data_IF_168077615427
#
_entry.id   IF_168077615427
#
_cell.length_a   1.000
_cell.length_b   1.000
_cell.length_c   1.000
_cell.angle_alpha   90.00
_cell.angle_beta   90.00
_cell.angle_gamma   90.00
#
_symmetry.space_group_name_H-M   'P 1'
#
loop_
_entity.id
_entity.type
_entity.pdbx_description
1 polymer ?
#
# COMPACT_ATOMS: atom_id res chain seq x y z
N UNK A 1 -1.59 17.69 -15.18
CA UNK A 1 -1.05 16.86 -14.20
C UNK A 1 0.10 17.41 -13.68
N UNK A 2 1.56 17.42 -14.24
CA UNK A 2 2.73 18.49 -13.46
C UNK A 2 2.62 19.83 -12.63
N UNK A 3 1.76 20.80 -13.44
CA UNK A 3 1.34 21.69 -13.14
C UNK A 3 0.65 21.90 -11.69
N UNK A 4 -0.23 20.96 -11.32
CA UNK A 4 -0.91 20.86 -10.02
C UNK A 4 -0.06 20.34 -8.90
N UNK A 5 0.83 19.95 -9.12
CA UNK A 5 2.02 19.08 -8.00
C UNK A 5 2.90 20.29 -7.56
N UNK A 6 2.99 20.82 -6.13
CA UNK A 6 3.81 21.67 -5.56
C UNK A 6 5.04 21.32 -5.81
N UNK A 7 6.08 19.86 -5.22
CA UNK A 7 7.26 19.83 -5.42
C UNK A 7 6.90 17.94 -5.97
N UNK A 8 8.14 17.62 -6.49
CA UNK A 8 8.31 15.61 -6.33
C UNK A 8 8.59 15.41 -5.46
N UNK A 9 8.32 14.52 -4.34
CA UNK A 9 8.76 13.95 -3.13
C UNK A 9 9.43 12.83 -3.55
N UNK A 10 9.16 11.76 -4.82
CA UNK A 10 10.20 11.06 -4.75
C UNK A 10 9.82 10.47 -6.64
N UNK A 11 11.54 10.71 -6.76
CA UNK A 11 11.11 10.41 -8.77
C UNK A 11 10.91 8.96 -8.94
N UNK A 12 10.76 8.34 -10.46
CA UNK A 12 10.74 7.26 -10.86
C UNK A 12 11.91 6.71 -10.52
N UNK A 13 13.50 7.37 -10.40
CA UNK A 13 14.05 6.60 -10.26
C UNK A 13 14.46 6.31 -8.86
N UNK A 14 13.90 7.29 -7.43
CA UNK A 14 13.99 6.82 -6.06
C UNK A 14 13.07 5.47 -6.02
N UNK A 15 11.77 5.75 -6.48
CA UNK A 15 10.94 4.51 -6.23
C UNK A 15 11.50 3.17 -7.17
N UNK A 16 12.03 3.20 -7.67
CA UNK A 16 12.91 2.15 -8.81
C UNK A 16 13.98 1.20 -7.70
N UNK A 17 14.69 2.52 -6.90
CA UNK A 17 15.85 1.71 -6.28
C UNK A 17 15.10 1.16 -4.84
N UNK A 18 13.96 1.92 -4.65
CA UNK A 18 13.31 1.51 -3.39
C UNK A 18 13.09 0.18 -3.40
N UNK A 19 12.11 -0.28 -4.65
CA UNK A 19 11.79 -1.11 -4.62
C UNK A 19 13.13 -2.75 -4.87
N UNK A 20 13.70 -2.17 -5.70
CA UNK A 20 14.53 -2.90 -6.19
C UNK A 20 15.43 -3.65 -4.58
N UNK A 21 15.70 -2.79 -3.83
CA UNK A 21 15.93 -2.77 -2.34
C UNK A 21 15.09 -3.85 -1.41
N UNK A 22 13.94 -3.83 -1.56
CA UNK A 22 12.54 -4.09 -1.14
C UNK A 22 12.37 -5.49 -1.22
N UNK A 23 12.44 -6.11 -2.41
CA UNK A 23 12.82 -7.24 -3.61
C UNK A 23 13.46 -7.93 -3.27
N UNK A 24 15.02 -7.66 -3.04
CA UNK A 24 15.70 -8.21 -2.18
C UNK A 24 15.56 -8.08 -0.74
N UNK A 25 15.04 -7.61 -0.12
CA UNK A 25 14.81 -8.37 1.13
C UNK A 25 13.63 -9.49 1.29
N UNK A 26 12.85 -8.79 0.64
CA UNK A 26 11.68 -9.94 0.83
C UNK A 26 11.92 -11.35 0.33
N UNK A 27 12.73 -11.38 -1.05
CA UNK A 27 13.12 -12.32 -1.74
C UNK A 27 14.14 -13.43 -0.54
N UNK A 28 14.82 -12.95 0.27
CA UNK A 28 15.92 -13.64 1.08
C UNK A 28 14.73 -14.06 2.07
N UNK A 29 13.69 -13.15 2.82
CA UNK A 29 12.97 -13.65 4.10
C UNK A 29 11.63 -14.92 3.23
N UNK A 30 11.59 -14.82 2.18
CA UNK A 30 10.26 -15.81 1.80
C UNK A 30 10.92 -16.89 0.95
N UNK A 31 12.57 -16.87 0.89
CA UNK A 31 13.57 -18.14 -0.13
C UNK A 31 12.25 -19.54 0.14
N UNK A 32 11.98 -20.05 -0.64
CA UNK A 32 11.36 -21.73 -0.34
C UNK A 32 9.83 -21.50 0.02
N UNK A 33 9.41 -20.16 0.33
CA UNK A 33 8.21 -20.14 0.87
C UNK A 33 7.16 -19.98 0.12
N UNK A 34 6.80 -19.47 -1.00
CA UNK A 34 5.89 -19.36 -2.00
C UNK A 34 4.95 -18.24 -1.45
N UNK A 35 5.10 -17.35 -1.03
CA UNK A 35 3.83 -16.88 -0.30
C UNK A 35 2.90 -15.88 -1.14
N UNK A 36 1.61 -15.82 -0.48
CA UNK A 36 0.49 -14.98 -1.56
C UNK A 36 1.08 -13.70 -1.45
N UNK A 37 1.02 -12.68 -2.38
CA UNK A 37 1.24 -11.29 -2.09
C UNK A 37 0.05 -10.81 -2.83
N UNK A 38 -0.51 -9.92 -1.50
CA UNK A 38 -2.13 -9.51 -1.79
C UNK A 38 -1.54 -7.94 -2.15
N UNK A 39 -2.31 -7.69 -3.16
CA UNK A 39 -2.31 -5.96 -3.54
C UNK A 39 -3.73 -5.45 -2.94
N UNK A 40 -3.79 -4.47 -2.16
CA UNK A 40 -4.92 -3.95 -1.39
C UNK A 40 -5.34 -2.85 -2.82
N UNK A 41 -6.71 -2.88 -3.17
CA UNK A 41 -6.97 -2.34 -4.17
C UNK A 41 -7.15 -0.71 -4.23
N UNK A 42 -7.33 0.43 -4.57
CA UNK A 42 -6.49 0.38 -6.01
C UNK A 42 -5.42 1.06 -6.43
N UNK A 43 -4.69 1.78 -4.91
CA UNK A 43 -3.76 2.43 -4.97
C UNK A 43 -2.60 1.45 -4.95
N UNK A 44 -2.51 0.30 -4.61
CA UNK A 44 -1.04 -0.59 -4.31
C UNK A 44 -1.00 -1.31 -5.66
N UNK A 45 -1.54 -0.80 -7.05
CA UNK A 45 -1.46 -1.87 -8.09
C UNK A 45 0.12 -1.36 -8.72
N UNK A 46 0.13 -0.33 -8.66
CA UNK A 46 1.54 0.30 -9.69
C UNK A 46 3.01 0.05 -8.78
N UNK A 47 3.04 -0.21 -7.21
CA UNK A 47 3.71 -0.46 -6.18
C UNK A 47 3.97 -2.19 -6.16
N UNK A 48 2.77 -2.33 -6.09
CA UNK A 48 2.77 -4.07 -6.31
C UNK A 48 3.51 -4.63 -7.54
N UNK A 49 2.79 -4.22 -8.33
CA UNK A 49 3.43 -4.75 -9.83
C UNK A 49 5.26 -4.57 -10.28
N UNK A 50 5.56 -3.67 -8.96
CA UNK A 50 7.00 -3.19 -9.34
C UNK A 50 7.79 -4.06 -8.94
N UNK A 51 7.43 -4.10 -7.35
CA UNK A 51 7.59 -5.68 -5.97
C UNK A 51 7.76 -6.89 -6.68
N UNK A 52 6.50 -6.93 -7.25
CA UNK A 52 6.07 -8.68 -7.74
C UNK A 52 7.44 -8.89 -9.11
N UNK A 53 8.28 -7.69 -9.79
CA UNK A 53 9.28 -7.98 -10.72
C UNK A 53 10.20 -7.93 -9.98
N UNK A 54 10.50 -7.56 -8.82
CA UNK A 54 11.75 -7.74 -7.87
C UNK A 54 11.75 -8.63 -6.88
N UNK A 55 11.06 -9.77 -6.53
CA UNK A 55 10.91 -10.94 -5.96
C UNK A 55 11.46 -11.96 -6.99
N UNK A 56 12.67 -12.65 -6.25
CA UNK A 56 13.15 -13.39 -7.20
C UNK A 56 13.36 -14.81 -6.59
N UNK A 57 11.81 -15.10 -6.10
CA UNK A 57 11.08 -16.61 -5.45
C UNK A 57 10.07 -16.80 -6.40
N UNK A 58 9.58 -17.98 -6.30
CA UNK A 58 8.31 -18.24 -6.64
C UNK A 58 7.31 -17.68 -5.16
N UNK A 59 6.07 -16.66 -5.82
CA UNK A 59 5.29 -16.04 -5.05
C UNK A 59 3.61 -16.14 -6.20
N UNK A 60 2.19 -16.30 -5.50
CA UNK A 60 1.53 -16.33 -5.83
C UNK A 60 0.91 -14.21 -5.74
N UNK A 61 0.14 -14.21 -6.63
CA UNK A 61 -0.60 -12.64 -6.66
C UNK A 61 -2.11 -12.76 -6.60
N UNK A 62 -2.73 -12.16 -5.49
CA UNK A 62 -4.27 -11.92 -5.05
C UNK A 62 -4.45 -10.78 -4.98
N UNK A 63 -5.52 -10.18 -5.16
CA UNK A 63 -6.20 -8.88 -4.91
C UNK A 63 -7.32 -8.74 -4.13
N UNK A 64 -7.26 -7.86 -2.91
CA UNK A 64 -8.27 -7.47 -2.64
C UNK A 64 -9.23 -6.33 -3.16
N UNK A 65 -10.18 -5.83 -2.68
CA UNK A 65 -11.28 -4.31 -2.64
C UNK A 65 -11.44 -4.33 -2.03
N UNK A 66 -11.50 -3.10 -0.81
CA UNK A 66 -12.54 -2.67 0.44
C UNK A 66 -12.44 -1.79 0.72
N UNK A 67 -13.55 -1.07 0.60
CA UNK A 67 -14.24 0.28 1.08
C UNK A 67 -14.49 0.48 2.69
N UNK A 68 -14.09 1.52 3.19
CA UNK A 68 -14.55 1.74 4.79
C UNK A 68 -15.51 2.06 4.77
N UNK A 69 -16.39 1.36 5.94
CA UNK A 69 -17.82 2.22 6.31
C UNK A 69 -17.89 3.98 6.39
N UNK A 70 -18.28 4.49 5.71
CA UNK A 70 -18.84 6.20 5.96
C UNK A 70 -18.45 7.18 4.58
N UNK A 71 -19.13 8.31 4.40
CA UNK A 71 -18.79 8.85 3.41
C UNK A 71 -18.36 9.74 4.49
N UNK A 72 -17.59 10.01 5.25
CA UNK A 72 -16.58 11.02 6.18
C UNK A 72 -15.03 10.64 6.17
N UNK A 73 -14.36 11.22 6.48
CA UNK A 73 -13.07 12.13 6.45
C UNK A 73 -12.20 11.26 7.20
N UNK A 74 -12.84 10.31 7.62
CA UNK A 74 -12.60 9.69 8.53
C UNK A 74 -13.17 8.24 8.95
N UNK A 75 -12.20 7.15 8.69
CA UNK A 75 -12.58 5.54 8.73
C UNK A 75 -13.42 5.58 10.22
N UNK A 76 -14.64 4.73 10.03
CA UNK A 76 -14.73 4.07 11.26
C UNK A 76 -14.39 2.73 11.03
N UNK A 77 -13.41 2.14 10.98
CA UNK A 77 -12.71 1.00 10.96
C UNK A 77 -13.31 -0.12 10.72
N UNK A 78 -14.90 -0.10 10.35
CA UNK A 78 -15.29 -1.13 9.64
C UNK A 78 -15.24 -1.52 8.68
N UNK A 79 -14.45 -2.37 8.01
CA UNK A 79 -13.93 -2.90 6.40
C UNK A 79 -15.17 -3.69 5.81
N UNK A 80 -15.97 -2.70 4.38
CA UNK A 80 -16.12 -3.71 3.59
C UNK A 80 -15.13 -4.13 2.89
N UNK A 81 -15.46 -5.71 2.29
CA UNK A 81 -14.85 -6.23 1.65
C UNK A 81 -15.90 -6.61 0.16
N UNK A 82 -15.41 -5.92 -0.89
CA UNK A 82 -15.51 -5.41 -2.07
C UNK A 82 -15.43 -6.91 -3.17
N UNK A 83 -14.04 -6.86 -3.18
CA UNK A 83 -13.81 -8.46 -3.91
C UNK A 83 -12.75 -9.08 -3.01
N UNK A 84 -13.33 -10.45 -2.32
CA UNK A 84 -12.45 -11.13 -1.74
C UNK A 84 -10.98 -11.75 -2.59
N UNK A 85 -10.39 -12.74 -1.68
CA UNK A 85 -9.37 -13.27 -2.44
C UNK A 85 -9.53 -14.17 -3.49
N UNK A 86 -8.96 -14.77 -4.31
CA UNK A 86 -9.26 -15.89 -5.08
C UNK A 86 -8.98 -17.44 -4.51
N UNK A 87 -7.74 -17.16 -3.85
CA UNK A 87 -6.97 -18.29 -2.91
C UNK A 87 -7.14 -17.80 -1.60
N UNK A 88 -7.09 -19.50 -1.09
CA UNK A 88 -7.18 -19.72 0.35
C UNK A 88 -6.00 -18.87 0.82
N UNK A 89 -5.80 -18.36 2.29
CA UNK A 89 -4.47 -17.98 2.84
C UNK A 89 -4.17 -19.11 3.86
N UNK A 90 -4.99 -20.04 4.05
CA UNK A 90 -4.72 -20.91 5.29
C UNK A 90 -3.41 -21.84 4.72
N UNK A 91 -2.62 -21.65 6.04
CA UNK A 91 -1.25 -22.27 6.74
C UNK A 91 0.02 -21.37 5.49
N UNK A 92 -0.70 -20.33 5.06
CA UNK A 92 0.47 -19.75 3.83
C UNK A 92 0.68 -18.56 4.50
N UNK A 93 2.17 -18.28 4.25
CA UNK A 93 2.91 -16.72 4.22
C UNK A 93 1.72 -15.71 3.31
N UNK A 94 1.82 -14.63 3.78
CA UNK A 94 1.04 -13.94 3.27
C UNK A 94 2.39 -12.57 2.94
N UNK A 95 2.22 -11.50 2.34
CA UNK A 95 2.30 -10.50 2.04
C UNK A 95 1.94 -9.39 1.79
N UNK A 96 1.23 -8.49 2.26
CA UNK A 96 0.42 -7.14 1.96
C UNK A 96 1.07 -6.27 1.43
N UNK A 97 0.59 -5.77 0.00
CA UNK A 97 1.18 -4.57 -0.51
C UNK A 97 0.33 -3.42 -0.26
N UNK A 98 1.01 -2.09 0.09
CA UNK A 98 -0.34 -0.83 0.16
C UNK A 98 0.75 0.13 -0.58
N UNK A 99 0.19 1.22 -0.73
CA UNK A 99 0.49 2.13 -1.40
C UNK A 99 0.74 3.43 -0.01
N UNK A 100 0.10 3.40 0.45
CA UNK A 100 0.48 4.74 1.93
C UNK A 100 -0.22 3.74 3.14
N UNK A 101 0.87 3.96 4.32
CA UNK A 101 0.05 3.97 5.73
C UNK A 101 -0.42 4.90 6.41
N UNK A 102 -1.46 5.58 6.49
CA UNK A 102 -1.91 6.48 7.39
C UNK A 102 -1.74 6.17 8.68
N UNK A 103 -3.59 6.51 9.19
CA UNK A 103 -3.75 6.18 10.51
C UNK A 103 -3.93 4.12 10.89
N UNK A 104 -3.44 3.15 9.74
CA UNK A 104 -3.35 1.88 9.82
C UNK A 104 -4.77 1.39 10.19
N UNK A 105 -5.58 1.95 10.56
CA UNK A 105 -7.05 1.26 10.66
C UNK A 105 -7.47 0.24 9.59
N UNK A 106 -7.77 0.47 8.28
CA UNK A 106 -8.00 -0.78 7.69
C UNK A 106 -7.34 -1.78 7.44
N UNK A 107 -5.60 -1.67 7.46
CA UNK A 107 -4.83 -2.71 7.62
C UNK A 107 -4.83 -3.24 9.03
N UNK A 108 -4.66 -2.74 10.20
CA UNK A 108 -4.84 -3.70 11.41
C UNK A 108 -6.39 -4.46 10.94
N UNK A 109 -7.36 -4.38 10.65
CA UNK A 109 -8.36 -5.32 10.03
C UNK A 109 -7.86 -6.41 9.27
N UNK A 110 -7.47 -5.78 7.78
CA UNK A 110 -7.01 -7.18 6.55
C UNK A 110 -5.98 -7.93 7.48
N UNK A 111 -4.98 -7.64 8.31
CA UNK A 111 -4.25 -8.30 9.11
C UNK A 111 -5.00 -9.71 9.69
N UNK A 112 -6.27 -8.78 10.96
CA UNK A 112 -7.08 -9.84 11.59
C UNK A 112 -7.28 -10.60 10.87
N UNK A 113 -8.45 -9.92 9.79
CA UNK A 113 -8.63 -10.95 9.07
C UNK A 113 -8.63 -12.61 8.22
N UNK A 114 -6.60 -11.93 7.69
CA UNK A 114 -6.30 -12.90 7.37
C UNK A 114 -5.65 -14.00 8.48
N UNK A 115 -5.24 -13.63 9.40
CA UNK A 115 -4.94 -14.34 10.64
C UNK A 115 -6.08 -15.48 11.00
N UNK A 116 -7.15 -14.33 11.62
CA UNK A 116 -8.37 -15.83 11.37
C UNK A 116 -8.69 -16.85 10.21
N UNK A 117 -8.39 -16.27 9.27
CA UNK A 117 -8.14 -17.14 7.77
C UNK A 117 -6.86 -18.12 8.17
N UNK A 118 -6.21 -18.49 9.41
CA UNK A 118 -5.57 -18.97 9.48
C UNK A 118 -3.87 -19.10 8.80
N UNK A 119 -3.55 -17.85 8.50
CA UNK A 119 -2.45 -17.69 7.45
C UNK A 119 -1.35 -17.91 8.64
N UNK A 120 -0.24 -18.61 7.53
CA UNK A 120 1.11 -19.00 9.10
C UNK A 120 1.67 -17.93 8.94
N UNK A 121 1.82 -16.76 8.56
CA UNK A 121 2.07 -15.24 8.90
C UNK A 121 1.40 -14.82 7.85
N UNK A 122 1.56 -13.40 8.59
CA UNK A 122 0.89 -12.22 7.60
C UNK A 122 2.40 -10.66 7.41
N UNK A 123 2.27 -10.19 7.20
CA UNK A 123 3.17 -9.29 6.87
C UNK A 123 3.12 -8.38 5.48
N UNK A 124 3.41 -7.54 6.27
CA UNK A 124 3.35 -5.46 5.63
C UNK A 124 4.55 -5.06 4.41
N UNK A 125 4.54 -4.55 3.16
CA UNK A 125 5.63 -3.89 2.57
C UNK A 125 4.50 -2.73 2.26
N UNK A 126 4.94 -1.64 2.89
CA UNK A 126 4.58 -0.35 2.12
C UNK A 126 5.56 0.85 1.42
N UNK A 127 4.78 1.38 0.36
CA UNK A 127 5.83 2.27 -0.29
C UNK A 127 6.15 3.27 0.67
N UNK A 128 5.22 3.74 1.09
CA UNK A 128 4.83 5.65 1.81
C UNK A 128 4.42 5.06 3.51
N UNK A 129 5.10 5.75 4.68
CA UNK A 129 4.89 5.22 5.92
C UNK A 129 4.46 6.97 6.60
N UNK A 130 3.55 6.90 7.14
CA UNK A 130 3.03 8.61 8.10
C UNK A 130 3.17 7.77 9.55
N UNK A 131 3.99 7.20 10.20
CA UNK A 131 4.10 7.05 11.49
C UNK A 131 3.47 7.82 12.28
N UNK A 132 3.91 9.52 12.03
CA UNK A 132 3.20 10.22 13.44
C UNK A 132 1.22 10.43 13.41
N UNK A 133 0.72 9.42 12.75
CA UNK A 133 -0.71 9.59 12.57
C UNK A 133 -1.83 8.31 12.31
N UNK A 134 -0.21 7.34 12.83
CA UNK A 134 -0.39 6.20 13.55
C UNK A 134 -1.31 6.23 14.31
N UNK A 135 -2.72 5.13 15.04
CA UNK A 135 -3.41 5.47 15.77
C UNK A 135 -3.74 4.06 16.54
N UNK A 136 -3.50 3.03 16.21
CA UNK A 136 -3.35 1.48 16.14
C UNK A 136 -1.90 0.63 15.47
N UNK A 137 -1.67 -0.24 16.36
CA UNK A 137 -0.79 -1.47 16.54
C UNK A 137 -0.13 -2.25 15.24
N UNK A 138 -0.13 -1.44 14.32
CA UNK A 138 0.38 -2.12 12.69
C UNK A 138 1.55 -1.49 12.51
N UNK A 139 2.61 -2.59 12.17
CA UNK A 139 4.18 -1.79 12.25
C UNK A 139 4.39 -2.55 10.62
N UNK A 140 4.35 -2.16 9.58
CA UNK A 140 5.18 -2.16 8.27
C UNK A 140 6.46 -2.72 8.95
N UNK A 141 6.70 -4.31 8.31
CA UNK A 141 7.70 -5.17 8.21
C UNK A 141 8.67 -4.35 7.43
N UNK A 142 8.38 -4.05 6.02
CA UNK A 142 8.86 -3.75 5.06
C UNK A 142 8.40 -2.29 4.70
N UNK A 143 9.27 -0.84 4.78
CA UNK A 143 9.25 0.16 4.29
C UNK A 143 9.69 0.37 3.34
N UNK A 144 9.31 1.17 2.07
CA UNK A 144 10.19 2.22 1.33
C UNK A 144 10.56 3.63 1.73
N UNK A 145 9.39 4.38 2.37
CA UNK A 145 9.91 5.56 2.77
C UNK A 145 9.19 6.40 3.83
N UNK A 146 9.59 6.47 4.86
CA UNK A 146 8.70 7.43 5.87
C UNK A 146 8.63 8.99 4.99
N UNK A 147 7.06 8.96 5.47
CA UNK A 147 6.99 10.26 5.33
C UNK A 147 6.67 11.43 5.76
N UNK A 148 6.15 12.54 5.69
CA UNK A 148 5.34 13.83 6.77
C UNK A 148 4.34 13.80 6.49
N UNK A 149 3.10 14.53 7.28
CA UNK A 149 2.16 14.53 7.16
C UNK A 149 1.60 15.74 5.61
N UNK A 150 1.88 15.47 4.63
CA UNK A 150 1.66 15.83 3.56
C UNK A 150 0.36 15.49 2.16
N UNK A 151 -0.42 16.06 1.64
CA UNK A 151 -1.40 15.62 0.47
C UNK A 151 -0.63 15.01 -0.64
N UNK A 152 -0.47 14.16 -1.16
CA UNK A 152 0.89 13.28 -1.96
C UNK A 152 -0.51 12.16 -2.80
N UNK A 153 -0.09 12.84 -4.09
CA UNK A 153 -0.53 11.41 -5.61
C UNK A 153 0.50 11.43 -6.06
N UNK A 154 -0.11 10.52 -7.05
CA UNK A 154 1.12 9.83 -8.10
C UNK A 154 1.46 8.50 -7.78
N UNK A 155 1.81 7.70 -8.39
CA UNK A 155 2.18 6.37 -8.26
C UNK A 155 1.23 5.66 -7.78
N UNK A 156 0.00 5.48 -8.14
CA UNK A 156 -1.02 5.02 -7.66
C UNK A 156 -2.04 5.66 -6.74
N UNK A 157 -1.64 6.53 -5.75
CA UNK A 157 -2.26 7.19 -5.16
C UNK A 157 -3.01 8.45 -5.91
N UNK A 158 -4.29 8.83 -5.65
CA UNK A 158 -5.33 9.79 -6.05
C UNK A 158 -5.55 11.42 -5.80
N UNK A 159 -6.12 11.82 -6.13
CA UNK A 159 -7.50 12.61 -5.76
C UNK A 159 -8.50 12.82 -6.67
N UNK A 160 -9.69 12.30 -6.26
CA UNK A 160 -11.01 12.60 -6.90
C UNK A 160 -10.79 11.79 -7.87
N UNK A 161 -10.14 10.26 -7.73
CA UNK A 161 -10.00 9.43 -9.16
C UNK A 161 -8.55 9.80 -9.73
N UNK A 162 -8.30 10.79 -9.71
CA UNK A 162 -7.09 11.52 -10.67
C UNK A 162 -5.43 11.24 -10.37
N UNK A 163 -4.64 11.51 -11.33
CA UNK A 163 -3.14 11.30 -10.66
C UNK A 163 -2.62 10.33 -10.65
N UNK A 164 -3.39 9.04 -10.06
CA UNK A 164 -3.08 7.78 -10.34
C UNK A 164 -1.87 7.29 -11.09
N UNK A 165 -1.72 8.07 -12.03
CA UNK A 165 -1.03 7.55 -13.66
C UNK A 165 0.29 8.17 -13.51
N UNK A 166 0.80 9.23 -12.20
CA UNK A 166 1.78 10.11 -12.05
C UNK A 166 3.03 9.05 -12.30
N UNK A 167 4.34 8.60 -12.50
CA UNK A 167 5.19 8.01 -12.20
C UNK A 167 6.51 8.28 -11.33
N UNK A 168 5.77 9.18 -10.17
CA UNK A 168 6.66 9.86 -9.35
C UNK A 168 5.45 10.00 -7.97
N UNK A 169 6.17 10.40 -6.63
CA UNK A 169 5.41 10.62 -5.74
C UNK A 169 5.13 12.44 -5.88
N UNK A 170 4.64 12.41 -5.61
CA UNK A 170 4.31 14.25 -5.78
C UNK A 170 3.43 14.98 -4.60
N UNK A 171 3.68 16.07 -3.70
CA UNK A 171 3.15 16.66 -3.36
C UNK A 171 1.55 17.62 -4.03
N UNK A 172 0.80 17.60 -3.66
CA UNK A 172 -0.53 18.58 -4.32
C UNK A 172 -0.26 19.66 -3.85
N UNK A 173 -0.78 20.65 -4.59
CA UNK A 173 -0.95 22.31 -4.23
C UNK A 173 -1.94 22.19 -3.44
N UNK A 174 -1.95 23.19 -2.17
CA UNK A 174 -3.34 23.32 -1.46
C UNK A 174 -4.42 24.12 -2.61
N UNK A 175 -4.49 25.06 -3.58
CA UNK A 175 -4.99 25.27 -4.40
C UNK A 175 -6.16 24.61 -5.34
N UNK A 176 -5.37 23.01 -5.38
CA UNK A 176 -6.25 22.21 -6.07
C UNK A 176 -7.55 21.42 -5.11
N UNK A 177 -6.87 21.67 -4.01
CA UNK A 177 -7.90 20.85 -2.93
C UNK A 177 -9.03 22.00 -1.94
N UNK A 178 -8.17 22.98 -1.60
CA UNK A 178 -8.89 24.12 -1.08
C UNK A 178 -9.66 24.80 -1.91
N UNK A 179 -10.03 24.54 -3.09
CA UNK A 179 -10.73 25.40 -3.40
C UNK A 179 -11.89 24.75 -4.52
N UNK A 180 -12.74 23.32 -3.42
CA UNK A 180 -13.74 22.61 -4.25
C UNK A 180 -14.96 22.67 -3.25
N UNK A 181 -14.84 24.11 -2.18
CA UNK A 181 -16.02 23.51 -1.38
C UNK A 181 -16.95 24.40 -2.39
#
# INVERSE_FOLDING_TARGET
>A
MNNDIKEVLYSQEDIKAVTEKLGQEITKDYEGKNPIVICVLKGAILFMADIAREIKTYCELDFMDVSSYGDATVSSGEVKIIKDLDTSVKDRHVLIIEDIIDTGRTLERLVDLLEHRNAASVKICTLLDKPERRVKGVSPDYVGFEVPNEFVVGYGLDYMGKYRNLPYVGILKPAVYENND
#
